data_IF_446313747345
#
_entry.id   IF_446313747345
#
_cell.length_a   1.000
_cell.length_b   1.000
_cell.length_c   1.000
_cell.angle_alpha   90.00
_cell.angle_beta   90.00
_cell.angle_gamma   90.00
#
_symmetry.space_group_name_H-M   'P 1'
#
loop_
_entity.id
_entity.type
_entity.pdbx_description
1 polymer ?
#
# COMPACT_ATOMS: atom_id res chain seq x y z
N UNK A 1 -3.19 28.15 2.05
CA UNK A 1 -4.68 28.41 2.58
C UNK A 1 -3.80 29.18 4.12
N UNK A 2 -4.58 30.21 4.82
CA UNK A 2 -3.56 31.47 5.60
C UNK A 2 -3.98 30.65 6.77
N UNK A 3 -4.39 29.27 7.18
CA UNK A 3 -4.45 28.22 8.59
C UNK A 3 -3.09 27.46 8.60
N UNK A 4 -1.98 27.27 8.18
CA UNK A 4 -1.54 26.60 8.00
C UNK A 4 -1.38 25.05 7.62
N UNK A 5 -3.40 24.94 6.56
CA UNK A 5 -3.25 23.83 6.27
C UNK A 5 -2.54 23.97 4.37
N UNK A 6 -2.17 22.85 4.35
CA UNK A 6 -1.92 22.11 2.30
C UNK A 6 -2.88 21.41 2.01
N UNK A 7 -3.24 21.73 1.17
CA UNK A 7 -4.11 20.35 0.15
C UNK A 7 -3.82 20.41 -1.09
N UNK A 8 -4.10 18.67 -1.78
CA UNK A 8 -3.51 18.81 -2.64
C UNK A 8 -4.10 17.41 -3.41
N UNK A 9 -4.03 16.68 -4.08
CA UNK A 9 -4.83 15.98 -4.84
C UNK A 9 -4.49 15.67 -6.60
N UNK A 10 -4.16 14.42 -6.97
CA UNK A 10 -4.10 13.62 -8.32
C UNK A 10 -5.06 12.61 -8.46
N UNK A 11 -5.95 12.74 -9.52
CA UNK A 11 -6.61 12.26 -10.91
C UNK A 11 -5.86 11.27 -11.60
N UNK A 12 -5.74 10.63 -11.64
CA UNK A 12 -5.18 9.48 -13.21
C UNK A 12 -6.42 8.39 -13.77
N UNK A 13 -6.01 8.26 -14.87
CA UNK A 13 -6.77 7.44 -15.80
C UNK A 13 -5.75 6.93 -16.49
N UNK A 14 -6.13 5.43 -16.73
CA UNK A 14 -5.44 4.45 -17.46
C UNK A 14 -6.51 3.45 -18.59
N UNK A 15 -6.30 4.40 -20.12
CA UNK A 15 -7.65 3.52 -20.26
C UNK A 15 -6.81 2.30 -21.08
N UNK A 16 -5.98 1.94 -20.64
CA UNK A 16 -5.59 0.52 -21.79
C UNK A 16 -4.52 -0.40 -20.66
N UNK A 17 -4.91 -0.27 -19.38
CA UNK A 17 -3.54 -0.90 -18.29
C UNK A 17 -3.72 -2.02 -18.60
N UNK A 18 -2.37 -3.00 -18.36
CA UNK A 18 -2.62 -4.56 -18.49
C UNK A 18 -2.74 -5.10 -16.61
N UNK A 19 -3.52 -5.36 -16.80
CA UNK A 19 -4.31 -6.21 -15.35
C UNK A 19 -3.74 -7.58 -15.27
N UNK A 20 -3.00 -8.44 -14.86
CA UNK A 20 -2.74 -9.49 -14.41
C UNK A 20 -3.76 -10.70 -14.09
N UNK A 21 -3.65 -11.64 -14.61
CA UNK A 21 -4.92 -12.30 -14.02
C UNK A 21 -4.32 -13.32 -13.13
N UNK A 22 -4.69 -14.19 -12.34
CA UNK A 22 -4.38 -14.60 -11.30
C UNK A 22 -2.96 -16.01 -11.88
N UNK A 23 -2.22 -16.10 -11.59
CA UNK A 23 -0.94 -16.55 -11.40
C UNK A 23 -0.88 -18.22 -11.47
N UNK A 24 -2.07 -18.51 -10.52
CA UNK A 24 -2.08 -20.20 -10.34
C UNK A 24 -3.25 -20.70 -11.11
N UNK A 25 -4.36 -19.65 -11.80
CA UNK A 25 -5.45 -19.83 -13.39
C UNK A 25 -4.54 -20.19 -14.04
N UNK A 26 -3.00 -19.08 -14.67
CA UNK A 26 -2.04 -19.72 -15.45
C UNK A 26 -1.60 -20.48 -15.90
N UNK A 27 -1.34 -21.08 -14.36
CA UNK A 27 0.04 -21.86 -14.20
C UNK A 27 -1.38 -23.74 -14.22
N UNK A 28 -2.55 -23.55 -13.26
CA UNK A 28 -3.40 -24.58 -13.64
C UNK A 28 -4.10 -24.78 -15.02
N UNK A 29 -4.25 -23.94 -16.15
CA UNK A 29 -4.95 -23.56 -17.35
C UNK A 29 -4.22 -24.76 -18.08
N UNK A 30 -2.88 -25.26 -18.23
CA UNK A 30 -2.39 -26.20 -18.90
C UNK A 30 -2.84 -27.42 -18.28
N UNK A 31 -3.52 -27.92 -17.15
CA UNK A 31 -3.93 -29.24 -16.51
C UNK A 31 -5.73 -29.93 -16.92
N UNK A 32 -6.12 -28.41 -17.45
CA UNK A 32 -7.65 -28.34 -17.38
C UNK A 32 -7.95 -29.82 -18.88
N UNK A 33 -6.83 -29.74 -19.65
CA UNK A 33 -6.76 -31.15 -20.71
C UNK A 33 -6.85 -32.00 -20.42
N UNK A 34 -6.56 -32.19 -19.09
CA UNK A 34 -6.55 -33.97 -18.66
C UNK A 34 -7.97 -34.28 -18.17
N UNK A 35 -7.80 -35.64 -18.64
CA UNK A 35 -9.65 -36.45 -17.52
C UNK A 35 -9.77 -36.00 -16.32
N UNK A 36 -10.91 -35.21 -15.93
CA UNK A 36 -11.36 -35.09 -14.81
C UNK A 36 -10.62 -33.40 -14.12
N UNK A 37 -10.19 -32.45 -15.42
CA UNK A 37 -9.20 -31.43 -14.13
C UNK A 37 -9.84 -30.34 -15.08
N UNK A 38 -10.80 -30.42 -16.11
CA UNK A 38 -11.61 -29.48 -16.48
C UNK A 38 -11.67 -28.29 -15.35
N UNK A 39 -12.16 -28.22 -14.24
CA UNK A 39 -12.20 -27.33 -13.35
C UNK A 39 -11.30 -26.46 -12.96
N UNK A 40 -10.30 -27.05 -12.81
CA UNK A 40 -8.69 -26.61 -12.18
C UNK A 40 -8.58 -25.29 -12.39
N UNK A 41 -8.78 -24.22 -13.44
CA UNK A 41 -8.99 -23.07 -13.83
C UNK A 41 -10.32 -22.65 -14.53
N UNK A 42 -10.20 -21.32 -14.36
CA UNK A 42 -11.52 -20.49 -15.47
C UNK A 42 -10.86 -20.31 -16.51
N UNK A 43 -9.16 -20.43 -17.33
CA UNK A 43 -9.29 -20.17 -18.31
C UNK A 43 -8.94 -21.65 -19.24
N UNK A 44 -8.71 -21.84 -20.61
CA UNK A 44 -8.89 -22.61 -21.62
C UNK A 44 -7.63 -22.26 -22.00
N UNK A 45 -7.18 -23.09 -22.55
CA UNK A 45 -6.03 -22.89 -23.28
C UNK A 45 -5.80 -24.13 -24.21
N UNK A 46 -5.58 -23.79 -25.57
CA UNK A 46 -5.07 -24.77 -26.69
C UNK A 46 -3.57 -25.43 -26.72
N UNK A 47 -3.38 -26.70 -26.92
CA UNK A 47 -1.76 -27.07 -27.37
C UNK A 47 -1.31 -26.58 -28.12
N UNK A 48 -0.05 -25.72 -27.83
CA UNK A 48 1.28 -24.96 -28.98
C UNK A 48 0.51 -23.84 -29.26
N UNK A 49 -0.39 -23.14 -28.61
CA UNK A 49 -1.04 -21.72 -28.39
C UNK A 49 -0.45 -20.50 -27.25
N UNK A 50 0.05 -19.72 -27.83
CA UNK A 50 0.26 -18.95 -26.82
C UNK A 50 -0.86 -18.50 -25.76
N UNK A 51 -0.82 -18.22 -24.64
CA UNK A 51 -1.99 -17.74 -23.46
C UNK A 51 -1.82 -16.28 -22.64
N UNK A 52 -2.41 -15.57 -23.00
CA UNK A 52 -2.05 -14.24 -22.88
C UNK A 52 -2.45 -14.04 -20.82
N UNK A 53 -0.85 -14.10 -20.12
CA UNK A 53 -1.29 -13.82 -18.75
C UNK A 53 -1.82 -12.50 -18.05
N UNK A 54 -2.55 -11.26 -19.11
CA UNK A 54 -3.16 -10.50 -18.42
C UNK A 54 -4.66 -10.01 -19.36
N UNK A 55 -5.08 -9.17 -19.23
CA UNK A 55 -6.20 -8.46 -19.76
C UNK A 55 -6.21 -6.90 -19.58
N UNK A 56 -6.44 -6.29 -21.12
CA UNK A 56 -6.53 -4.76 -20.43
C UNK A 56 -7.57 -4.02 -20.31
N UNK A 57 -7.67 -3.04 -19.04
CA UNK A 57 -8.42 -2.44 -18.51
C UNK A 57 -8.44 -1.05 -18.14
N UNK A 58 -9.80 -0.61 -18.20
CA UNK A 58 -9.45 0.98 -17.25
C UNK A 58 -9.11 0.34 -16.26
N UNK A 59 -8.21 1.92 -15.76
CA UNK A 59 -7.98 1.99 -14.39
C UNK A 59 -8.12 3.68 -13.93
N UNK A 60 -8.96 3.85 -13.34
CA UNK A 60 -9.16 5.36 -12.85
C UNK A 60 -8.35 5.32 -11.08
N UNK A 61 -7.63 6.11 -11.34
CA UNK A 61 -7.15 6.28 -9.83
C UNK A 61 -7.14 7.66 -9.07
N UNK A 62 -7.60 8.19 -7.47
CA UNK A 62 -7.68 9.79 -7.61
C UNK A 62 -7.28 9.05 -5.63
N UNK A 63 -6.26 10.47 -5.54
CA UNK A 63 -5.37 10.51 -4.08
C UNK A 63 -5.38 11.70 -3.93
N UNK A 64 -5.42 12.06 -2.78
CA UNK A 64 -5.80 13.23 -1.81
C UNK A 64 -5.01 13.36 -0.93
N UNK A 65 -4.30 14.38 -0.09
CA UNK A 65 -3.37 14.82 0.46
C UNK A 65 -3.47 15.95 1.87
N UNK A 66 -4.40 15.77 2.94
CA UNK A 66 -4.32 17.08 3.51
C UNK A 66 -3.03 17.35 4.45
N UNK A 67 -2.18 17.89 4.61
CA UNK A 67 -1.23 18.81 5.95
C UNK A 67 -1.87 20.07 6.88
N UNK A 68 -1.47 19.57 7.96
CA UNK A 68 -1.56 20.45 8.63
C UNK A 68 -0.87 21.23 9.92
N UNK A 69 -0.54 22.03 10.34
CA UNK A 69 0.59 22.15 11.06
C UNK A 69 -0.07 23.05 12.16
N UNK A 70 0.02 22.75 13.35
CA UNK A 70 -0.04 23.55 14.44
C UNK A 70 1.33 23.77 15.25
N UNK A 71 1.45 24.67 15.69
CA UNK A 71 2.38 25.73 16.34
C UNK A 71 2.40 25.11 18.00
N UNK A 72 2.89 25.14 18.70
CA UNK A 72 3.15 24.69 20.63
C UNK A 72 2.23 23.99 20.84
N UNK A 73 1.80 22.69 19.91
CA UNK A 73 0.70 21.91 20.73
C UNK A 73 1.83 20.69 21.30
N UNK A 74 1.05 20.42 22.30
CA UNK A 74 0.94 19.27 22.72
C UNK A 74 2.63 19.42 23.71
N UNK A 75 3.15 20.59 23.90
CA UNK A 75 4.73 20.94 24.20
C UNK A 75 5.75 20.41 23.56
N UNK A 76 5.19 20.15 22.11
CA UNK A 76 6.53 20.60 21.08
C UNK A 76 5.87 21.90 20.16
N UNK A 77 7.40 22.42 19.85
CA UNK A 77 7.30 23.57 19.57
C UNK A 77 6.24 23.63 17.93
N UNK A 78 6.31 22.26 17.27
CA UNK A 78 5.06 22.09 16.36
C UNK A 78 4.70 20.68 16.21
N UNK A 79 3.60 20.60 15.73
CA UNK A 79 3.06 18.98 15.39
C UNK A 79 2.64 19.20 13.94
N UNK A 80 3.13 18.46 13.33
CA UNK A 80 2.85 17.92 11.85
C UNK A 80 1.46 17.36 11.73
N UNK A 81 0.19 17.51 11.05
CA UNK A 81 -0.46 16.13 10.48
C UNK A 81 -0.69 16.32 9.33
N UNK A 82 -0.12 14.76 8.71
CA UNK A 82 -0.34 14.56 7.56
C UNK A 82 -1.74 13.58 6.99
N UNK A 83 -2.26 13.59 6.64
CA UNK A 83 -3.87 12.47 5.84
C UNK A 83 -3.76 12.31 4.77
N UNK A 84 -3.82 11.05 4.27
CA UNK A 84 -3.97 10.84 2.65
C UNK A 84 -5.03 10.08 2.87
N UNK A 85 -6.15 9.70 1.71
CA UNK A 85 -6.92 8.85 1.06
C UNK A 85 -6.43 8.50 -0.39
N UNK A 86 -7.12 7.15 -0.16
CA UNK A 86 -6.67 6.91 -1.92
C UNK A 86 -7.57 5.83 -2.32
N UNK A 87 -8.60 5.99 -3.45
CA UNK A 87 -8.92 5.19 -4.55
C UNK A 87 -8.56 4.84 -5.88
N UNK A 88 -8.77 3.60 -6.18
CA UNK A 88 -8.74 3.22 -7.65
C UNK A 88 -9.85 2.09 -7.44
N UNK A 89 -10.46 2.58 -8.79
CA UNK A 89 -11.22 2.31 -9.67
C UNK A 89 -10.85 0.88 -10.63
N UNK A 90 -11.20 -0.28 -10.73
CA UNK A 90 -11.17 -1.02 -12.21
C UNK A 90 -12.38 -0.92 -13.26
N UNK A 91 -12.47 -0.40 -14.22
CA UNK A 91 -13.39 -1.32 -15.25
C UNK A 91 -13.54 -2.35 -15.78
N UNK A 92 -14.67 -2.71 -15.96
CA UNK A 92 -14.73 -4.04 -16.62
C UNK A 92 -14.12 -4.98 -16.20
N UNK A 93 -13.86 -5.39 -14.58
CA UNK A 93 -14.11 -6.56 -14.05
C UNK A 93 -15.35 -7.82 -13.79
N UNK A 94 -15.32 -7.97 -15.12
CA UNK A 94 -16.63 -9.36 -14.95
C UNK A 94 -16.73 -10.65 -15.67
N UNK A 95 -16.97 -11.75 -15.57
CA UNK A 95 -16.81 -12.67 -15.97
C UNK A 95 -16.48 -14.11 -14.94
N UNK A 96 -16.07 -14.87 -15.16
CA UNK A 96 -15.09 -16.26 -14.29
C UNK A 96 -13.89 -15.49 -14.03
N UNK A 97 -13.07 -14.68 -14.67
CA UNK A 97 -11.82 -14.34 -14.59
C UNK A 97 -11.43 -13.93 -13.51
N UNK A 98 -10.46 -14.25 -13.24
CA UNK A 98 -9.76 -13.42 -11.60
C UNK A 98 -8.14 -12.94 -12.16
N UNK A 99 -8.34 -12.11 -11.01
CA UNK A 99 -6.88 -11.05 -11.25
C UNK A 99 -6.33 -10.94 -10.22
N UNK A 100 -5.21 -10.74 -10.35
CA UNK A 100 -4.23 -10.56 -9.08
C UNK A 100 -4.28 -12.01 -8.02
N UNK A 101 -3.89 -11.79 -7.04
CA UNK A 101 -3.79 -12.52 -5.78
C UNK A 101 -2.21 -12.95 -5.94
N UNK A 102 -1.75 -12.92 -4.72
CA UNK A 102 -0.38 -13.51 -4.79
C UNK A 102 -0.48 -14.81 -4.57
N UNK A 103 0.31 -15.74 -5.19
CA UNK A 103 0.12 -17.41 -5.47
C UNK A 103 0.10 -18.24 -4.16
N UNK A 104 0.72 -17.84 -3.43
CA UNK A 104 1.15 -17.85 -2.65
C UNK A 104 -0.21 -18.56 -1.45
N UNK A 105 -1.08 -17.53 -2.20
CA UNK A 105 -2.59 -18.03 -1.03
C UNK A 105 -3.38 -18.99 -2.05
N UNK A 106 -2.81 -19.45 -2.98
CA UNK A 106 -3.86 -20.64 -4.10
C UNK A 106 -4.77 -19.46 -4.56
N UNK A 107 -5.76 -20.57 -5.31
CA UNK A 107 -6.62 -20.22 -6.01
C UNK A 107 -8.02 -20.42 -5.24
N UNK A 108 -8.00 -21.09 -4.34
CA UNK A 108 -9.19 -21.24 -3.80
C UNK A 108 -9.94 -20.26 -2.91
N UNK A 109 -11.40 -20.79 -2.99
CA UNK A 109 -12.44 -19.02 -2.60
C UNK A 109 -12.30 -18.13 -3.57
N UNK A 110 -13.43 -16.52 -3.25
CA UNK A 110 -13.29 -15.62 -4.26
C UNK A 110 -13.05 -14.41 -3.87
N UNK A 111 -12.37 -14.50 -3.06
CA UNK A 111 -11.86 -13.49 -2.21
C UNK A 111 -10.13 -13.03 -2.32
N UNK A 112 -9.48 -12.06 -2.05
CA UNK A 112 -8.03 -11.54 -2.42
C UNK A 112 -7.63 -11.16 -3.56
N UNK A 113 -8.64 -11.35 -4.54
CA UNK A 113 -8.73 -10.85 -6.07
C UNK A 113 -8.81 -9.53 -6.47
N UNK A 114 -8.39 -8.84 -7.14
CA UNK A 114 -8.55 -7.65 -7.46
C UNK A 114 -9.97 -7.10 -7.75
N UNK A 115 -10.49 -6.36 -7.12
CA UNK A 115 -11.75 -5.84 -6.68
C UNK A 115 -11.97 -4.42 -7.78
N UNK A 116 -13.13 -4.24 -8.49
CA UNK A 116 -13.84 -2.84 -9.15
C UNK A 116 -13.89 -1.54 -8.25
N UNK A 117 -13.56 -2.01 -7.18
CA UNK A 117 -12.95 -0.66 -6.28
C UNK A 117 -11.68 -0.99 -5.05
N UNK A 118 -11.13 -0.53 -4.74
CA UNK A 118 -10.10 -0.36 -3.84
C UNK A 118 -9.88 0.81 -3.29
N UNK A 119 -9.72 1.17 -1.70
CA UNK A 119 -9.51 2.42 -1.09
C UNK A 119 -8.37 1.88 -0.24
N UNK A 120 -7.95 3.00 0.52
CA UNK A 120 -7.16 3.42 2.07
C UNK A 120 -7.23 4.41 2.29
N UNK A 121 -6.25 4.80 3.66
CA UNK A 121 -5.55 5.92 3.93
C UNK A 121 -4.76 5.79 4.50
N UNK A 122 -3.54 7.11 4.77
CA UNK A 122 -2.61 7.38 5.36
C UNK A 122 -2.61 8.15 6.20
N UNK A 123 -1.75 8.34 7.75
CA UNK A 123 -1.80 9.00 8.34
C UNK A 123 -0.24 9.35 9.12
N UNK A 124 0.44 10.71 9.03
CA UNK A 124 1.03 10.80 9.98
C UNK A 124 1.56 12.05 11.13
N UNK A 125 1.75 11.69 11.79
CA UNK A 125 2.11 12.94 13.20
C UNK A 125 3.43 12.84 13.70
N UNK A 126 4.04 13.71 13.33
CA UNK A 126 5.30 14.64 13.99
C UNK A 126 5.47 15.37 14.44
N UNK A 127 5.84 15.16 15.83
CA UNK A 127 5.94 16.54 17.02
C UNK A 127 7.80 16.86 16.51
N UNK A 128 8.17 17.83 17.02
CA UNK A 128 8.97 18.75 16.84
C UNK A 128 9.44 19.48 17.97
N UNK A 129 10.61 18.94 18.84
CA UNK A 129 10.91 19.53 19.82
C UNK A 129 12.13 19.96 19.93
N UNK A 130 12.38 21.16 19.65
CA UNK A 130 13.89 21.52 19.36
C UNK A 130 14.46 22.37 20.70
N UNK A 131 15.42 22.57 20.59
CA UNK A 131 16.71 22.57 22.00
C UNK A 131 16.57 21.64 23.42
N UNK A 132 15.83 20.11 23.34
CA UNK A 132 15.41 19.64 24.54
C UNK A 132 16.39 20.11 25.51
N UNK A 133 17.70 19.49 25.38
CA UNK A 133 19.14 19.64 25.99
C UNK A 133 20.33 19.87 25.35
N UNK A 134 20.51 20.74 25.24
CA UNK A 134 22.22 21.55 24.74
C UNK A 134 22.10 21.36 23.11
N UNK A 135 21.31 22.00 22.57
CA UNK A 135 20.97 21.87 20.94
C UNK A 135 20.86 20.60 20.26
N UNK A 136 20.03 19.55 21.40
CA UNK A 136 19.39 18.83 20.63
C UNK A 136 17.90 18.75 20.80
N UNK A 137 17.77 18.48 19.27
CA UNK A 137 16.72 18.26 18.55
C UNK A 137 15.69 17.26 18.41
N UNK A 138 14.61 16.72 18.46
CA UNK A 138 14.12 15.47 18.73
C UNK A 138 12.70 15.82 17.91
N UNK A 139 12.20 14.49 16.81
CA UNK A 139 11.78 14.28 16.32
C UNK A 139 10.78 12.94 16.11
N UNK A 140 9.83 12.77 17.82
CA UNK A 140 9.18 11.65 17.51
C UNK A 140 7.88 11.76 16.56
N UNK A 141 7.85 10.62 15.76
CA UNK A 141 6.90 10.49 14.59
C UNK A 141 6.05 9.09 14.87
N UNK A 142 4.72 9.32 14.55
CA UNK A 142 3.80 7.88 14.22
C UNK A 142 3.12 8.04 12.91
N UNK A 143 3.22 6.94 12.22
CA UNK A 143 2.68 6.71 10.95
C UNK A 143 1.63 5.61 10.85
N UNK A 144 0.19 5.88 10.54
CA UNK A 144 -0.72 4.83 10.65
C UNK A 144 -1.32 4.25 9.06
N UNK A 145 -1.31 3.22 8.52
CA UNK A 145 -1.51 3.08 7.63
C UNK A 145 -3.05 1.99 7.44
N UNK A 146 -4.25 1.73 7.23
CA UNK A 146 -5.18 0.70 7.07
C UNK A 146 -5.86 0.82 5.05
N UNK A 147 -5.26 -0.16 4.13
CA UNK A 147 -6.08 -0.65 3.05
C UNK A 147 -7.63 -1.52 3.16
N UNK A 148 -9.13 -0.44 3.67
CA UNK A 148 -9.65 -0.60 3.99
C UNK A 148 -10.27 -1.36 3.30
N UNK A 149 -10.63 -1.77 2.19
CA UNK A 149 -11.55 -1.98 0.96
C UNK A 149 -11.12 -2.70 -0.23
N UNK A 150 -11.27 -3.71 -0.73
CA UNK A 150 -10.74 -4.05 -1.83
C UNK A 150 -9.10 -4.45 -1.96
N UNK A 151 -9.33 -5.12 -3.74
CA UNK A 151 -7.42 -5.59 -3.61
C UNK A 151 -7.02 -4.92 -5.78
N UNK A 152 -6.09 -4.02 -4.95
CA UNK A 152 -5.74 -3.32 -6.60
C UNK A 152 -5.40 -4.17 -7.04
N UNK A 153 -5.49 -3.90 -8.94
CA UNK A 153 -4.95 -4.64 -9.64
C UNK A 153 -3.05 -4.56 -9.30
N UNK A 154 -2.83 -5.76 -9.48
CA UNK A 154 -0.66 -5.88 -9.96
C UNK A 154 -0.71 -5.18 -11.44
N UNK A 155 0.62 -4.68 -11.45
CA UNK A 155 1.62 -5.13 -10.46
C UNK A 155 1.81 -4.11 -9.53
N UNK A 156 0.97 -2.93 -9.64
CA UNK A 156 1.09 -2.02 -8.57
C UNK A 156 0.84 -2.44 -6.96
N UNK A 157 -0.44 -3.17 -7.05
CA UNK A 157 -0.99 -4.26 -5.88
C UNK A 157 -0.97 -2.76 -4.50
N UNK A 158 -1.22 -1.76 -4.54
CA UNK A 158 -1.52 -0.41 -3.41
C UNK A 158 -2.32 -0.42 -2.72
N UNK A 159 -3.18 -1.27 -2.54
CA UNK A 159 -4.48 -1.64 -1.11
C UNK A 159 -4.96 -3.30 -1.56
N UNK A 160 -4.86 -3.75 -0.31
CA UNK A 160 -4.92 -4.94 0.39
C UNK A 160 -6.01 -5.21 1.67
N UNK A 161 -7.05 -5.81 1.21
CA UNK A 161 -8.15 -5.10 2.09
C UNK A 161 -7.87 -6.12 3.30
N UNK A 162 -8.15 -4.84 4.49
CA UNK A 162 -7.94 -5.18 5.72
C UNK A 162 -5.98 -4.89 6.35
N UNK A 163 -5.90 -4.93 5.15
CA UNK A 163 -4.31 -4.69 5.70
C UNK A 163 -3.86 -3.36 6.52
N UNK A 164 -3.15 -3.50 7.26
CA UNK A 164 -2.99 -2.22 8.50
C UNK A 164 -1.47 -2.05 8.73
N UNK A 165 -1.05 -1.09 8.71
CA UNK A 165 0.34 -0.81 9.74
C UNK A 165 0.68 0.04 10.41
N UNK A 166 1.38 0.33 11.49
CA UNK A 166 1.99 1.34 12.46
C UNK A 166 3.25 1.34 12.47
N UNK A 167 3.78 2.54 12.26
CA UNK A 167 5.31 2.43 12.42
C UNK A 167 5.59 3.78 13.54
N UNK A 168 6.20 3.48 14.28
CA UNK A 168 6.71 4.51 15.58
C UNK A 168 8.02 4.84 15.38
N UNK A 169 8.64 6.11 15.75
CA UNK A 169 10.16 6.09 15.41
C UNK A 169 10.15 7.54 15.89
N UNK A 170 11.50 8.04 16.44
CA UNK A 170 11.94 9.17 17.26
C UNK A 170 13.45 9.35 16.57
N UNK A 171 13.32 10.79 15.82
CA UNK A 171 14.31 11.13 14.77
C UNK A 171 15.21 12.37 16.12
N UNK A 172 16.55 12.04 15.97
CA UNK A 172 17.34 12.99 16.79
C UNK A 172 18.81 14.22 16.14
N UNK A 173 18.50 15.53 16.26
CA UNK A 173 19.76 15.79 15.43
C UNK A 173 20.33 16.50 16.97
N UNK A 174 21.65 16.62 16.42
CA UNK A 174 22.43 17.41 17.94
C UNK A 174 23.40 17.98 17.09
N UNK A 175 23.42 19.35 16.88
CA UNK A 175 24.57 20.55 17.18
C UNK A 175 24.20 20.73 15.88
N UNK A 176 23.02 20.18 14.67
CA UNK A 176 23.26 20.15 13.39
C UNK A 176 24.09 19.46 12.99
N UNK A 177 24.80 18.40 13.25
CA UNK A 177 26.43 17.65 12.94
C UNK A 177 25.71 16.03 13.39
N UNK A 178 25.30 15.90 14.02
CA UNK A 178 24.90 14.63 14.49
C UNK A 178 23.63 14.04 14.44
N UNK A 179 23.40 12.82 13.09
CA UNK A 179 21.67 12.68 12.98
C UNK A 179 21.50 11.21 13.65
N UNK A 180 20.37 10.68 14.15
CA UNK A 180 19.97 9.23 14.71
C UNK A 180 18.54 9.32 14.29
N UNK A 181 18.50 8.01 14.09
CA UNK A 181 16.88 8.19 13.50
C UNK A 181 16.98 6.49 14.12
N UNK A 182 15.63 6.29 15.26
CA UNK A 182 15.49 4.71 15.58
C UNK A 182 13.85 4.68 15.17
N UNK A 183 13.19 3.65 14.29
CA UNK A 183 11.71 3.47 14.37
C UNK A 183 11.63 2.15 13.92
N UNK A 184 10.20 1.33 14.53
CA UNK A 184 9.90 0.29 14.53
C UNK A 184 8.78 -0.02 13.51
N UNK A 185 8.33 -0.70 12.80
CA UNK A 185 6.96 -1.33 12.10
C UNK A 185 6.28 -2.40 12.22
N UNK A 186 5.40 -2.29 12.80
CA UNK A 186 4.49 -3.48 12.80
C UNK A 186 3.80 -3.70 11.51
N UNK A 187 3.38 -4.52 11.07
CA UNK A 187 2.00 -4.97 10.24
C UNK A 187 1.26 -5.99 10.68
N UNK A 188 -0.30 -5.82 10.19
CA UNK A 188 -1.13 -6.52 10.88
C UNK A 188 -2.01 -6.12 10.68
N UNK A 189 -3.31 -7.27 10.37
CA UNK A 189 -4.54 -7.85 9.45
C UNK A 189 -4.06 -8.07 7.91
N UNK A 190 -5.35 -7.80 6.82
CA UNK A 190 -5.42 -8.18 5.53
C UNK A 190 -5.18 -9.43 5.65
N UNK A 191 -6.08 -10.62 4.93
CA UNK A 191 -6.32 -12.28 4.54
C UNK A 191 -5.63 -12.28 3.84
N UNK A 192 -5.09 -11.79 2.91
CA UNK A 192 -4.27 -11.98 1.53
C UNK A 192 -3.26 -10.98 2.00
N UNK A 193 -2.60 -10.34 2.80
CA UNK A 193 -1.44 -10.04 2.86
C UNK A 193 -0.21 -10.47 3.49
N UNK A 194 0.97 -10.32 2.40
CA UNK A 194 2.05 -10.71 2.33
C UNK A 194 3.09 -10.03 3.46
N UNK A 195 2.74 -9.50 3.82
CA UNK A 195 3.83 -8.56 4.99
C UNK A 195 3.22 -8.65 6.41
N UNK A 196 1.97 -9.41 6.94
CA UNK A 196 1.24 -8.89 7.91
C UNK A 196 2.30 -9.86 8.97
N UNK A 197 3.35 -10.15 8.60
CA UNK A 197 4.24 -10.77 9.76
C UNK A 197 5.91 -10.20 9.61
N UNK A 198 6.12 -9.38 8.30
CA UNK A 198 7.12 -9.19 8.31
C UNK A 198 7.58 -7.85 8.94
N UNK A 199 7.55 -7.56 10.28
CA UNK A 199 7.59 -6.13 11.12
C UNK A 199 9.10 -6.23 11.91
N UNK A 200 9.83 -5.09 11.42
CA UNK A 200 11.31 -4.60 11.36
C UNK A 200 11.33 -3.32 11.93
N UNK A 201 12.85 -3.17 12.95
CA UNK A 201 13.27 -2.17 13.45
C UNK A 201 14.47 -1.67 12.17
N UNK A 202 14.43 -0.64 12.31
CA UNK A 202 15.70 0.59 11.73
C UNK A 202 16.13 1.55 12.49
N UNK A 203 17.44 1.36 12.30
CA UNK A 203 18.76 2.38 13.02
C UNK A 203 19.39 3.07 11.78
N UNK A 204 19.49 3.83 11.96
CA UNK A 204 20.80 4.93 11.08
C UNK A 204 20.82 5.94 11.75
N UNK A 205 22.15 6.41 11.65
CA UNK A 205 23.32 7.49 12.10
C UNK A 205 24.04 7.99 11.05
N UNK A 206 24.24 9.20 11.22
CA UNK A 206 24.57 10.19 9.74
C UNK A 206 25.64 11.48 10.62
N UNK A 207 26.77 11.63 9.84
CA UNK A 207 27.66 13.11 10.60
C UNK A 207 27.64 13.97 9.36
N UNK A 208 27.33 14.86 9.87
CA UNK A 208 27.49 16.25 8.91
C UNK A 208 28.81 16.74 8.76
N UNK A 209 29.70 17.03 7.85
CA UNK A 209 30.77 17.91 7.32
C UNK A 209 30.43 19.12 6.38
#
# INVERSE_FOLDING_TARGET
LSTGSAWKGELSYRPNAPVQLNSNDLLYANVTLLPGLAAASPLSVTPGADSQGYRRKEITQFQTSLTHVFDNAMGADRLTLIGEVGVSHVAGLGGSLRYGRDPVFGSDGNDGFTTANSWGYRARAVWAYNNVFNSLNLKPNLAWSHDVSGYSPGPDNTFAEGRKAVSMGIDAEYQNTYTSSLSYTNFFGGRYSTVSDRDFMTLTVGVKF
#
